data_IF_355164619183
#
_entry.id   IF_355164619183
#
_cell.length_a   1.000
_cell.length_b   1.000
_cell.length_c   1.000
_cell.angle_alpha   90.00
_cell.angle_beta   90.00
_cell.angle_gamma   90.00
#
_symmetry.space_group_name_H-M   'P 1'
#
loop_
_entity.id
_entity.type
_entity.pdbx_description
1 polymer ?
#
# COMPACT_ATOMS: atom_id res chain seq x y z
N UNK A 1 17.69 -16.55 -22.97
CA UNK A 1 16.74 -15.95 -22.03
C UNK A 1 17.06 -15.73 -20.96
N UNK A 2 17.24 -14.37 -20.42
CA UNK A 2 17.71 -13.96 -19.24
C UNK A 2 16.59 -14.23 -18.04
N UNK A 3 17.77 -14.86 -16.88
CA UNK A 3 17.40 -15.11 -16.25
C UNK A 3 17.40 -13.90 -14.48
N UNK A 4 15.99 -13.81 -13.96
CA UNK A 4 15.61 -12.76 -12.97
C UNK A 4 15.79 -13.59 -11.81
N UNK A 5 16.78 -13.42 -10.26
CA UNK A 5 16.63 -13.91 -9.48
C UNK A 5 15.76 -13.17 -7.97
N UNK A 6 14.99 -13.49 -7.57
CA UNK A 6 14.34 -13.20 -6.48
C UNK A 6 14.45 -13.29 -4.90
N UNK A 7 15.88 -12.85 -4.55
CA UNK A 7 16.06 -13.41 -3.06
C UNK A 7 15.04 -13.15 -1.79
N UNK A 8 14.75 -14.06 -1.17
CA UNK A 8 13.72 -13.32 0.36
C UNK A 8 11.96 -13.48 -0.58
N UNK A 9 11.58 -14.86 0.35
CA UNK A 9 10.02 -14.98 0.34
C UNK A 9 9.01 -14.00 1.07
N UNK A 10 9.13 -12.73 1.55
CA UNK A 10 8.43 -11.53 2.51
C UNK A 10 7.41 -11.39 1.38
N UNK A 11 6.48 -10.43 1.80
CA UNK A 11 5.37 -9.71 1.24
C UNK A 11 6.38 -8.87 -0.19
N UNK A 12 7.90 -7.78 -0.02
CA UNK A 12 9.06 -7.22 -0.64
C UNK A 12 9.14 -8.52 -1.59
N UNK A 13 9.05 -9.43 -1.71
CA UNK A 13 9.98 -10.46 -2.76
C UNK A 13 8.74 -10.89 -3.51
N UNK A 14 7.38 -11.07 -3.21
CA UNK A 14 6.12 -11.53 -4.11
C UNK A 14 5.75 -10.51 -4.32
N UNK A 15 5.77 -9.13 -4.46
CA UNK A 15 5.27 -7.84 -4.81
C UNK A 15 6.07 -7.90 -6.03
N UNK A 16 7.57 -7.94 -6.10
CA UNK A 16 8.52 -7.83 -6.47
C UNK A 16 8.40 -9.06 -7.70
N UNK A 17 7.97 -10.42 -7.79
CA UNK A 17 7.76 -11.13 -8.45
C UNK A 17 6.56 -11.35 -8.80
N UNK A 18 5.29 -10.69 -8.60
CA UNK A 18 3.92 -10.46 -9.66
C UNK A 18 4.37 -9.24 -9.99
N UNK A 19 5.40 -8.13 -9.76
CA UNK A 19 5.42 -7.05 -10.84
C UNK A 19 6.46 -7.22 -12.41
N UNK A 20 7.45 -8.34 -11.89
CA UNK A 20 8.24 -8.67 -13.07
C UNK A 20 7.52 -9.64 -13.70
N UNK A 21 6.53 -10.98 -13.44
CA UNK A 21 6.22 -11.56 -14.16
C UNK A 21 5.29 -10.46 -15.34
N UNK A 22 4.33 -10.07 -14.45
CA UNK A 22 3.83 -9.22 -15.27
C UNK A 22 4.16 -8.27 -16.45
N UNK A 23 5.39 -7.27 -16.01
CA UNK A 23 5.99 -6.68 -16.97
C UNK A 23 6.98 -7.29 -17.66
N UNK A 24 7.50 -8.90 -17.47
CA UNK A 24 8.41 -9.32 -18.07
C UNK A 24 8.34 -11.10 -18.57
N UNK A 25 7.21 -11.12 -19.17
CA UNK A 25 6.34 -12.20 -19.48
C UNK A 25 7.08 -13.54 -19.88
N UNK A 26 7.85 -13.05 -20.81
CA UNK A 26 9.36 -13.67 -21.57
C UNK A 26 10.59 -14.04 -20.78
N UNK A 27 10.63 -13.71 -19.45
CA UNK A 27 11.74 -14.04 -18.72
C UNK A 27 12.01 -14.88 -17.35
N UNK A 28 12.38 -15.80 -17.30
CA UNK A 28 12.80 -16.49 -16.30
C UNK A 28 12.86 -16.31 -14.67
N UNK A 29 11.57 -15.93 -14.11
CA UNK A 29 12.21 -15.81 -12.43
C UNK A 29 11.94 -16.57 -11.84
N UNK A 30 12.79 -16.93 -10.97
CA UNK A 30 12.55 -17.55 -9.76
C UNK A 30 13.14 -16.90 -8.50
N UNK A 31 12.18 -16.97 -7.54
CA UNK A 31 12.02 -16.33 -6.27
C UNK A 31 12.58 -17.86 -5.31
N UNK A 32 13.82 -17.50 -4.72
CA UNK A 32 14.10 -18.38 -3.12
C UNK A 32 13.93 -17.82 -2.17
N UNK A 33 13.05 -18.60 -1.07
CA UNK A 33 13.10 -18.01 0.39
C UNK A 33 13.77 -18.78 1.00
N UNK A 34 14.53 -18.71 2.58
CA UNK A 34 15.05 -19.05 3.50
C UNK A 34 13.55 -20.09 4.10
N UNK A 35 13.95 -21.45 4.32
CA UNK A 35 12.77 -22.06 5.55
C UNK A 35 13.07 -21.85 6.67
N UNK A 36 14.67 -21.06 7.09
CA UNK A 36 14.80 -20.88 8.64
C UNK A 36 14.77 -19.40 9.10
N UNK A 37 13.89 -18.43 7.79
CA UNK A 37 13.90 -16.80 7.84
C UNK A 37 12.24 -16.48 8.00
N UNK A 38 11.62 -16.56 9.16
CA UNK A 38 10.15 -16.17 9.15
C UNK A 38 9.90 -14.58 8.69
N UNK A 39 9.12 -14.85 8.13
CA UNK A 39 8.25 -13.51 7.00
C UNK A 39 8.17 -12.38 8.61
N UNK A 40 9.04 -11.19 8.23
CA UNK A 40 8.82 -10.50 9.66
C UNK A 40 7.17 -9.47 9.20
N UNK A 41 6.30 -10.30 9.40
CA UNK A 41 5.46 -9.71 9.51
C UNK A 41 4.49 -8.74 10.62
N UNK A 42 4.13 -7.47 10.69
CA UNK A 42 3.34 -6.69 11.81
C UNK A 42 2.49 -6.41 10.33
N UNK A 43 1.41 -6.26 11.26
CA UNK A 43 -0.38 -5.33 10.91
C UNK A 43 0.22 -4.63 9.96
N UNK A 44 0.30 -4.40 8.30
CA UNK A 44 1.05 -3.33 7.43
C UNK A 44 -0.44 -2.70 6.76
N UNK A 45 0.19 -1.17 6.53
CA UNK A 45 -0.98 -0.22 6.32
C UNK A 45 -0.45 0.34 4.87
N UNK A 46 -0.87 -0.09 3.71
CA UNK A 46 -0.61 0.91 2.27
C UNK A 46 -1.21 2.03 2.69
N UNK A 47 -0.45 2.81 1.19
CA UNK A 47 -0.41 3.67 0.78
C UNK A 47 -1.52 3.87 -0.83
N UNK A 48 -1.97 5.27 -1.00
CA UNK A 48 -2.60 4.97 -2.27
C UNK A 48 -2.45 4.61 -3.49
N UNK A 49 -0.87 4.68 -3.85
CA UNK A 49 0.29 3.92 -4.87
C UNK A 49 -0.38 2.64 -5.02
N UNK A 50 -1.07 1.74 -4.26
CA UNK A 50 -1.03 0.62 -4.26
C UNK A 50 -2.18 -0.28 -4.65
N UNK A 51 -3.58 0.97 -5.12
CA UNK A 51 -4.41 0.55 -6.02
C UNK A 51 -4.04 0.73 -7.30
N UNK A 52 -2.83 1.48 -8.05
CA UNK A 52 -2.39 1.60 -9.11
C UNK A 52 -1.48 0.38 -9.93
N UNK A 53 -0.97 -0.07 -8.42
CA UNK A 53 -0.30 -1.34 -9.16
C UNK A 53 -0.94 -2.76 -9.03
N UNK A 54 -2.46 -2.53 -7.99
CA UNK A 54 -3.16 -3.97 -8.08
C UNK A 54 -3.82 -3.76 -9.72
N UNK A 55 -4.46 -2.27 -10.09
CA UNK A 55 -4.34 -2.37 -11.49
C UNK A 55 -3.64 -2.52 -12.95
N UNK A 56 -2.49 -2.40 -12.35
CA UNK A 56 -1.56 -3.33 -13.08
C UNK A 56 -1.42 -4.48 -13.63
N UNK A 57 -1.35 -5.13 -12.30
CA UNK A 57 -1.45 -6.68 -12.25
C UNK A 57 -2.79 -6.77 -13.04
N UNK A 58 -3.64 -6.63 -12.64
CA UNK A 58 -5.49 -6.55 -13.03
C UNK A 58 -5.85 -7.67 -11.97
N UNK A 59 -5.32 -7.49 -10.93
CA UNK A 59 -5.81 -7.36 -9.40
C UNK A 59 -6.82 -7.12 -8.66
N UNK A 60 -8.13 -7.57 -8.75
CA UNK A 60 -9.43 -7.26 -7.98
C UNK A 60 -9.25 -6.91 -6.37
N UNK A 61 -10.10 -6.21 -5.93
CA UNK A 61 -10.69 -5.91 -4.30
C UNK A 61 -10.99 -7.62 -4.16
N UNK A 62 -11.91 -7.86 -4.29
CA UNK A 62 -12.30 -9.51 -4.74
C UNK A 62 -11.81 -10.43 -4.31
N UNK A 63 -10.52 -10.64 -4.90
CA UNK A 63 -9.58 -11.45 -5.05
C UNK A 63 -8.88 -12.07 -4.02
N UNK A 64 -8.23 -11.00 -3.77
CA UNK A 64 -7.48 -10.63 -1.99
C UNK A 64 -8.11 -10.49 -0.84
N UNK A 65 -8.85 -9.57 -0.85
CA UNK A 65 -9.45 -8.69 0.48
C UNK A 65 -9.61 -9.94 1.75
N UNK A 66 -10.60 -11.08 1.44
CA UNK A 66 -11.48 -11.77 2.03
C UNK A 66 -10.14 -13.09 2.49
N UNK A 67 -9.27 -13.37 1.37
CA UNK A 67 -7.80 -14.09 2.51
C UNK A 67 -6.72 -13.61 2.87
N UNK A 68 -7.07 -11.99 3.15
CA UNK A 68 -6.08 -11.17 3.45
C UNK A 68 -6.17 -10.43 4.83
N UNK A 69 -6.93 -10.43 5.31
CA UNK A 69 -7.97 -9.90 6.58
C UNK A 69 -8.25 -8.14 6.09
N UNK A 70 -8.28 -7.90 4.69
CA UNK A 70 -7.89 -6.21 4.41
C UNK A 70 -9.01 -5.68 4.72
N UNK A 71 -9.02 -4.74 4.76
CA UNK A 71 -10.28 -3.62 5.13
C UNK A 71 -9.25 -2.08 4.51
N UNK A 72 -10.36 -1.64 4.01
CA UNK A 72 -9.65 -0.08 3.30
C UNK A 72 -9.52 0.89 4.60
N UNK A 73 -8.54 1.84 4.14
CA UNK A 73 -7.96 2.78 4.44
C UNK A 73 -8.13 4.23 3.87
N UNK A 74 -8.51 5.07 4.35
CA UNK A 74 -8.86 6.57 4.07
C UNK A 74 -8.21 7.46 4.63
N UNK A 75 -7.16 7.74 5.59
CA UNK A 75 -6.26 8.73 6.32
C UNK A 75 -5.20 7.97 7.10
N UNK A 76 -3.91 8.56 7.46
CA UNK A 76 -3.13 8.41 8.53
C UNK A 76 -3.40 9.28 9.78
N UNK A 77 -4.08 8.71 10.57
CA UNK A 77 -4.04 9.43 12.39
C UNK A 77 -3.07 9.31 13.00
N UNK A 78 -2.21 11.21 12.92
CA UNK A 78 -0.74 10.74 14.06
C UNK A 78 -1.40 11.00 15.35
N UNK A 79 -1.22 10.36 16.63
CA UNK A 79 -1.33 11.02 18.03
C UNK A 79 0.03 11.20 18.28
N UNK A 80 -0.19 12.10 19.44
CA UNK A 80 0.83 13.28 20.32
C UNK A 80 2.12 13.00 19.12
N UNK A 81 2.23 13.57 17.75
CA UNK A 81 2.81 13.39 16.90
C UNK A 81 3.98 14.74 17.06
N UNK A 82 3.71 15.68 17.35
CA UNK A 82 4.21 17.10 17.82
C UNK A 82 4.72 17.10 19.12
N UNK A 83 2.99 17.08 19.92
CA UNK A 83 3.50 17.34 21.08
C UNK A 83 2.57 16.19 22.08
N UNK A 84 3.03 15.81 23.14
CA UNK A 84 2.47 14.15 24.09
C UNK A 84 1.23 15.30 24.85
N UNK A 85 0.16 14.63 24.34
CA UNK A 85 -1.24 14.98 25.02
C UNK A 85 -2.34 16.08 24.45
N UNK A 86 -1.07 16.28 23.57
CA UNK A 86 -2.15 17.48 21.92
C UNK A 86 -2.86 16.34 21.67
N UNK A 87 -3.80 15.27 21.59
CA UNK A 87 -4.46 14.42 20.80
C UNK A 87 -3.57 14.22 19.50
N UNK A 88 -4.80 13.82 18.79
CA UNK A 88 -4.64 13.18 17.19
C UNK A 88 -4.93 14.04 15.83
N UNK A 89 -4.34 14.01 14.73
CA UNK A 89 -4.95 14.91 13.38
C UNK A 89 -4.67 13.57 12.33
N UNK A 90 -5.71 13.79 11.50
CA UNK A 90 -6.06 13.35 10.06
C UNK A 90 -5.16 13.83 8.84
N UNK A 91 -4.10 12.72 8.34
CA UNK A 91 -3.47 13.36 6.96
C UNK A 91 -4.60 12.31 6.11
N UNK A 92 -5.81 12.72 5.75
CA UNK A 92 -6.70 12.18 4.38
C UNK A 92 -5.99 11.63 3.18
N UNK A 93 -6.46 10.56 2.65
CA UNK A 93 -6.00 10.36 1.49
C UNK A 93 -6.92 11.41 0.63
N UNK A 94 -6.62 11.52 -0.49
CA UNK A 94 -7.21 12.12 -1.78
C UNK A 94 -6.90 13.42 -1.96
N UNK A 95 -7.48 14.61 -2.73
CA UNK A 95 -7.23 15.98 -2.98
C UNK A 95 -8.15 16.70 -1.97
N UNK A 96 -7.85 17.85 -1.15
CA UNK A 96 -8.40 19.06 -0.84
C UNK A 96 -9.36 19.46 -1.99
N UNK A 97 -10.37 19.69 -1.55
CA UNK A 97 -11.36 20.64 -2.48
C UNK A 97 -10.62 21.46 -2.81
N UNK A 98 -11.49 21.57 -4.86
CA UNK A 98 -10.30 22.12 -5.68
C UNK A 98 -11.03 23.25 -5.98
N UNK A 99 -12.32 23.85 -5.71
CA UNK A 99 -13.19 24.92 -6.36
C UNK A 99 -12.44 26.15 -5.50
N UNK A 100 -11.97 25.92 -3.80
CA UNK A 100 -11.63 26.72 -3.15
C UNK A 100 -10.11 26.65 -2.45
N UNK A 101 -9.10 26.09 -3.42
CA UNK A 101 -8.09 25.95 -2.67
C UNK A 101 -6.93 26.93 -2.23
N UNK A 102 -7.53 28.71 -3.33
CA UNK A 102 -6.76 29.62 -2.84
C UNK A 102 -7.51 30.34 -1.51
N UNK A 103 -8.36 30.29 -1.24
CA UNK A 103 -9.56 30.90 -0.29
C UNK A 103 -9.90 29.97 0.84
N UNK A 104 -9.82 28.36 0.72
CA UNK A 104 -10.31 27.17 1.79
C UNK A 104 -9.22 27.57 2.85
N UNK A 105 -7.81 27.05 2.24
CA UNK A 105 -6.98 27.29 3.58
C UNK A 105 -6.28 28.29 3.76
N UNK A 106 -6.63 29.40 2.99
CA UNK A 106 -6.93 30.94 3.20
C UNK A 106 -7.81 31.07 4.82
N UNK A 107 -9.16 30.70 4.06
CA UNK A 107 -10.13 30.55 5.24
C UNK A 107 -9.87 29.93 6.45
N UNK A 108 -9.57 28.76 6.75
CA UNK A 108 -9.38 28.06 8.15
C UNK A 108 -8.05 29.03 8.89
N UNK A 109 -7.02 29.32 8.08
CA UNK A 109 -6.17 29.99 9.13
C UNK A 109 -7.35 31.51 9.56
N UNK A 110 -7.64 32.12 8.78
CA UNK A 110 -8.50 33.54 8.89
C UNK A 110 -9.48 33.01 10.21
N UNK A 111 -10.26 32.12 10.13
CA UNK A 111 -11.09 31.51 10.93
C UNK A 111 -10.46 31.14 12.13
N UNK A 112 -9.16 30.66 11.83
CA UNK A 112 -8.51 30.33 13.66
C UNK A 112 -8.12 31.03 14.29
N UNK A 113 -7.50 32.23 13.53
CA UNK A 113 -7.02 33.43 13.95
C UNK A 113 -8.10 34.33 14.62
N UNK A 114 -9.18 34.86 14.16
CA UNK A 114 -10.33 35.23 14.84
C UNK A 114 -11.14 34.73 15.76
N UNK A 115 -11.08 33.33 15.72
CA UNK A 115 -11.60 31.87 16.95
C UNK A 115 -10.64 31.17 17.54
N UNK A 116 -9.96 31.43 18.49
CA UNK A 116 -9.08 29.98 19.24
C UNK A 116 -9.51 29.38 19.62
N UNK A 117 -10.86 29.11 19.87
CA UNK A 117 -11.23 27.67 19.93
C UNK A 117 -10.64 26.66 19.10
N UNK A 118 -10.71 27.10 17.85
CA UNK A 118 -10.02 25.87 16.43
C UNK A 118 -9.20 25.61 16.88
N UNK A 119 -8.96 24.43 16.60
CA UNK A 119 -7.70 23.40 17.40
C UNK A 119 -7.26 22.88 16.14
N UNK A 120 -5.88 23.51 16.06
CA UNK A 120 -4.63 22.76 15.33
C UNK A 120 -5.62 21.42 14.40
N UNK A 121 -5.82 20.68 15.02
CA UNK A 121 -5.87 19.20 14.60
C UNK A 121 -7.26 19.20 13.82
N UNK A 122 -8.19 20.19 13.99
CA UNK A 122 -9.60 20.51 12.85
C UNK A 122 -9.24 20.77 11.11
N UNK A 123 -7.77 21.04 11.09
CA UNK A 123 -7.28 21.66 9.53
C UNK A 123 -7.84 20.34 8.84
N UNK A 124 -7.42 19.13 8.46
CA UNK A 124 -7.98 18.30 7.62
C UNK A 124 -9.38 17.95 7.50
N UNK A 125 -10.33 18.10 8.60
CA UNK A 125 -11.68 18.39 8.85
C UNK A 125 -12.44 19.67 7.78
N UNK A 126 -11.34 20.48 7.84
CA UNK A 126 -12.07 21.78 7.06
C UNK A 126 -11.76 21.68 5.75
N UNK A 127 -10.60 20.77 5.10
CA UNK A 127 -10.31 20.78 3.70
C UNK A 127 -10.59 20.14 2.63
N UNK A 128 -10.81 18.86 3.57
CA UNK A 128 -10.73 17.36 3.27
C UNK A 128 -12.08 16.38 3.20
N UNK A 129 -12.64 16.35 1.83
CA UNK A 129 -13.79 15.94 2.03
C UNK A 129 -14.06 14.44 2.47
N UNK A 130 -12.95 13.72 2.35
CA UNK A 130 -12.91 12.37 2.96
C UNK A 130 -13.26 12.09 4.22
N UNK A 131 -12.80 13.59 4.98
CA UNK A 131 -13.02 13.37 6.64
C UNK A 131 -14.28 12.94 7.21
N UNK A 132 -15.33 13.33 6.06
CA UNK A 132 -16.48 12.82 6.79
C UNK A 132 -17.26 11.39 6.63
N UNK A 133 -16.13 11.11 5.65
CA UNK A 133 -16.41 9.00 5.86
C UNK A 133 -15.20 8.97 7.00
N UNK A 134 -14.35 9.25 7.09
CA UNK A 134 -13.55 9.32 8.34
C UNK A 134 -14.42 9.08 9.43
N UNK A 135 -14.84 10.37 10.10
CA UNK A 135 -15.69 10.52 11.20
C UNK A 135 -16.51 9.62 11.52
N UNK A 136 -17.06 9.49 10.18
CA UNK A 136 -18.40 8.30 9.70
C UNK A 136 -18.34 6.91 9.96
N UNK A 137 -17.19 6.36 9.66
CA UNK A 137 -16.31 5.28 9.92
C UNK A 137 -16.95 4.16 8.57
N UNK A 138 -17.52 5.13 7.27
CA UNK A 138 -18.28 4.73 6.40
C UNK A 138 -17.14 5.04 4.91
N UNK A 139 -17.24 3.91 3.66
CA UNK A 139 -16.76 4.08 2.74
C UNK A 139 -17.66 3.89 1.34
N UNK A 140 -17.58 4.72 0.31
CA UNK A 140 -18.44 4.02 -0.42
C UNK A 140 -17.94 3.77 -2.20
N UNK A 141 -18.17 2.38 -1.98
CA UNK A 141 -17.51 2.17 -3.91
C UNK A 141 -18.10 2.17 -4.96
N UNK A 142 -19.42 2.58 -4.73
CA UNK A 142 -20.45 2.68 -5.83
C UNK A 142 -20.82 4.03 -6.42
N UNK A 143 -20.64 4.62 -7.09
CA UNK A 143 -20.63 5.55 -7.83
C UNK A 143 -22.04 6.77 -7.28
N UNK A 144 -23.02 6.01 -7.41
CA UNK A 144 -24.51 6.75 -7.59
C UNK A 144 -24.58 7.16 -5.93
N UNK A 145 -23.37 7.02 -4.97
CA UNK A 145 -23.58 8.06 -3.45
C UNK A 145 -22.45 8.46 -3.03
N UNK A 146 -21.42 8.66 -4.49
CA UNK A 146 -20.02 9.24 -3.69
C UNK A 146 -20.00 10.47 -3.35
N UNK A 147 -19.47 10.80 -1.94
CA UNK A 147 -19.49 12.50 -1.84
C UNK A 147 -18.73 12.78 -3.36
N UNK A 148 -18.87 14.29 -3.26
CA UNK A 148 -18.13 14.82 -4.22
C UNK A 148 -17.05 15.24 -4.11
N UNK A 149 -15.61 14.99 -5.21
CA UNK A 149 -14.40 15.26 -5.05
C UNK A 149 -13.68 13.93 -4.26
N UNK A 150 -14.65 12.92 -3.92
CA UNK A 150 -14.22 11.27 -3.54
C UNK A 150 -13.80 10.88 -4.71
N UNK A 151 -12.64 9.93 -5.00
CA UNK A 151 -12.71 8.82 -5.82
C UNK A 151 -12.07 7.45 -5.03
N UNK A 152 -12.58 6.91 -5.63
CA UNK A 152 -12.47 5.37 -4.68
C UNK A 152 -11.07 5.07 -4.76
N UNK A 153 -10.76 4.84 -6.18
CA UNK A 153 -9.39 4.39 -6.19
C UNK A 153 -7.97 5.60 -6.06
N UNK A 154 -8.53 6.80 -6.07
CA UNK A 154 -7.58 7.51 -5.71
C UNK A 154 -7.29 7.89 -4.39
N UNK A 155 -8.23 7.59 -3.66
CA UNK A 155 -8.49 8.44 -1.99
C UNK A 155 -8.55 7.10 -0.81
N UNK A 156 -8.22 5.65 -1.84
CA UNK A 156 -8.35 5.12 -0.22
C UNK A 156 -6.88 3.94 -0.58
N UNK A 157 -6.31 3.03 0.57
CA UNK A 157 -5.56 2.57 0.35
C UNK A 157 -5.96 0.80 1.23
N UNK A 158 -5.09 0.21 2.02
CA UNK A 158 -5.30 -0.96 2.82
C UNK A 158 -4.78 -1.00 3.73
N UNK A 159 -5.48 -1.52 4.59
CA UNK A 159 -4.99 -2.44 6.06
C UNK A 159 -5.10 -4.06 5.76
N UNK A 160 -4.06 -4.88 6.05
CA UNK A 160 -3.97 -6.49 5.55
C UNK A 160 -2.51 -6.77 6.50
N UNK A 161 -3.48 -8.11 6.32
CA UNK A 161 -2.00 -9.14 6.71
C UNK A 161 -0.84 -9.28 5.51
N UNK A 162 0.17 -9.14 6.11
CA UNK A 162 1.38 -8.77 5.21
C UNK A 162 1.68 -10.12 4.85
N UNK A 163 1.28 -11.18 5.14
CA UNK A 163 2.29 -12.47 5.55
C UNK A 163 1.17 -13.53 4.57
N UNK A 164 0.08 -13.41 4.62
CA UNK A 164 -1.02 -13.77 3.78
C UNK A 164 -1.31 -12.85 2.96
N UNK A 165 -0.75 -11.80 2.48
CA UNK A 165 -0.73 -11.19 1.09
C UNK A 165 0.12 -11.08 0.58
N UNK A 166 1.60 -12.08 1.34
CA UNK A 166 2.36 -12.12 0.41
C UNK A 166 2.15 -13.58 -0.16
N UNK A 167 1.56 -14.70 1.04
CA UNK A 167 1.50 -15.77 0.42
C UNK A 167 0.21 -16.12 -0.63
N UNK A 168 -1.15 -15.11 -0.78
CA UNK A 168 -1.75 -15.31 -1.61
C UNK A 168 -1.38 -14.38 -3.00
N UNK A 169 -0.24 -13.41 -3.25
CA UNK A 169 0.23 -13.14 -4.41
C UNK A 169 0.99 -14.42 -4.88
N UNK A 170 2.27 -15.58 -3.73
CA UNK A 170 2.35 -16.55 -4.78
C UNK A 170 1.35 -17.41 -4.53
N UNK A 171 0.59 -17.85 -4.35
CA UNK A 171 0.03 -19.26 -4.82
C UNK A 171 -1.40 -18.88 -5.65
N UNK A 172 -2.08 -17.53 -5.85
CA UNK A 172 -3.01 -17.60 -6.72
C UNK A 172 -2.40 -16.43 -8.15
N UNK A 173 -1.20 -15.85 -7.65
CA UNK A 173 -0.63 -14.97 -8.77
C UNK A 173 0.44 -15.23 -9.56
N UNK A 174 1.59 -15.31 -8.97
CA UNK A 174 3.15 -15.62 -9.42
C UNK A 174 3.23 -16.98 -9.86
N UNK A 175 2.66 -17.92 -9.02
CA UNK A 175 2.95 -19.58 -9.27
C UNK A 175 2.06 -19.50 -10.54
N UNK A 176 1.04 -19.33 -10.24
CA UNK A 176 0.04 -19.56 -11.67
C UNK A 176 0.53 -18.92 -13.24
N UNK A 177 1.60 -17.90 -13.09
CA UNK A 177 2.02 -17.04 -13.90
C UNK A 177 3.39 -17.64 -14.85
N UNK A 178 3.67 -18.83 -13.98
CA UNK A 178 4.96 -19.37 -14.37
C UNK A 178 6.26 -18.84 -13.13
N UNK A 179 6.28 -18.15 -12.26
CA UNK A 179 7.35 -17.94 -11.52
C UNK A 179 7.83 -19.31 -10.61
N UNK A 180 9.07 -19.45 -10.77
CA UNK A 180 9.47 -21.16 -9.63
C UNK A 180 10.23 -20.17 -8.68
N UNK A 181 9.54 -21.03 -7.70
CA UNK A 181 9.43 -20.93 -6.31
C UNK A 181 10.47 -22.24 -6.11
N UNK A 182 11.35 -21.29 -5.21
CA UNK A 182 12.78 -22.06 -3.94
C UNK A 182 12.46 -22.24 -2.77
N UNK A 183 12.19 -23.32 -1.99
CA UNK A 183 12.93 -23.17 -0.68
C UNK A 183 14.24 -23.89 -0.11
N UNK A 184 15.15 -22.74 -0.25
CA UNK A 184 16.14 -23.13 0.14
C UNK A 184 16.89 -22.22 0.58
N UNK A 185 17.93 -22.16 1.96
CA UNK A 185 19.25 -21.33 2.45
C UNK A 185 20.22 -21.01 1.37
N UNK A 186 20.31 -20.08 0.66
CA UNK A 186 21.59 -19.29 0.27
C UNK A 186 22.72 -18.84 1.28
N UNK A 187 24.02 -19.60 1.43
CA UNK A 187 24.89 -19.10 1.49
C UNK A 187 25.95 -18.74 1.19
N UNK A 188 25.78 -19.20 -0.21
CA UNK A 188 27.31 -18.76 -0.92
C UNK A 188 26.70 -17.86 -2.24
N UNK A 189 26.84 -16.74 -2.47
CA UNK A 189 26.49 -15.89 -3.88
C UNK A 189 28.06 -15.44 -4.45
N UNK A 190 28.34 -16.43 -5.55
CA UNK A 190 29.27 -15.27 -6.57
C UNK A 190 29.26 -14.26 -7.16
N UNK A 191 29.63 -13.57 -7.29
CA UNK A 191 29.93 -12.19 -8.09
C UNK A 191 30.96 -12.19 -9.10
N UNK A 192 30.81 -11.39 -9.85
CA UNK A 192 31.61 -11.13 -11.06
C UNK A 192 31.30 -9.36 -11.61
N UNK A 193 32.05 -8.65 -12.31
CA UNK A 193 32.08 -7.70 -12.86
C UNK A 193 30.44 -7.23 -13.42
N UNK A 194 29.79 -8.41 -13.98
CA UNK A 194 29.00 -8.08 -14.84
C UNK A 194 27.27 -8.98 -14.09
N UNK A 195 27.82 -9.04 -12.47
CA UNK A 195 26.38 -9.52 -11.47
C UNK A 195 27.08 -10.76 -11.07
N UNK A 196 25.73 -11.46 -10.20
CA UNK A 196 25.59 -12.43 -9.46
C UNK A 196 25.77 -13.66 -11.14
N UNK A 197 26.67 -14.74 -10.19
CA UNK A 197 27.13 -15.62 -11.17
C UNK A 197 26.77 -17.18 -11.02
N UNK A 198 26.23 -17.49 -9.46
CA UNK A 198 26.10 -18.32 -8.94
C UNK A 198 25.72 -18.38 -7.47
N UNK A 199 24.48 -19.20 -7.18
CA UNK A 199 24.15 -19.65 -6.08
C UNK A 199 24.10 -20.39 -5.43
N UNK A 200 24.90 -20.71 -4.26
CA UNK A 200 24.55 -21.83 -3.91
C UNK A 200 25.59 -23.11 -4.87
N UNK A 201 25.70 -22.89 -5.96
CA UNK A 201 26.02 -24.14 -6.74
C UNK A 201 24.92 -23.73 -8.08
N UNK A 202 23.90 -23.36 -8.18
CA UNK A 202 23.09 -22.95 -8.79
C UNK A 202 22.98 -21.88 -10.16
#
# INVERSE_FOLDING_TARGET
MSNIIILGGGSAGWMTAATLIKMYPDKNITLIESPNTPTVGVGESTLGRINKWLDLLGIKDEEFMPYTDASYKLSIRFEDFYKKQDGGFHYPFGRPFEENLTWGKQNWFVKKYFNKNIKNNDYANFINPNMSLVNNNTIFKNTKNQLNGFNFKRDTAYHFDATKFGTWLKDNYCIPKGVKHIVEDIKNIKTNKEGIVSLNGY
#
